data_IF_281085250147
#
_entry.id   IF_281085250147
#
_cell.length_a   1.000
_cell.length_b   1.000
_cell.length_c   1.000
_cell.angle_alpha   90.00
_cell.angle_beta   90.00
_cell.angle_gamma   90.00
#
_symmetry.space_group_name_H-M   'P 1'
#
loop_
_entity.id
_entity.type
_entity.pdbx_description
1 polymer ?
#
# COMPACT_ATOMS: atom_id res chain seq x y z
N UNK A 1 -40.76 29.28 -38.45
CA UNK A 1 -39.80 28.19 -38.17
C UNK A 1 -39.82 27.31 -39.54
N UNK A 2 -38.73 27.15 -40.35
CA UNK A 2 -39.11 26.52 -41.37
C UNK A 2 -38.28 24.80 -41.16
N UNK A 3 -38.82 23.92 -42.21
CA UNK A 3 -38.46 22.41 -42.00
C UNK A 3 -36.89 22.58 -42.38
N UNK A 4 -36.24 23.50 -42.87
CA UNK A 4 -34.64 23.79 -42.93
C UNK A 4 -33.91 23.95 -41.15
N UNK A 5 -34.72 25.01 -40.34
CA UNK A 5 -34.62 25.53 -39.24
C UNK A 5 -34.79 24.23 -38.37
N UNK A 6 -35.40 23.46 -38.31
CA UNK A 6 -35.80 22.03 -37.61
C UNK A 6 -34.31 21.12 -38.10
N UNK A 7 -34.45 21.25 -39.09
CA UNK A 7 -33.26 19.65 -39.25
C UNK A 7 -31.73 20.53 -38.79
N UNK A 8 -31.39 21.19 -39.17
CA UNK A 8 -30.09 22.18 -39.37
C UNK A 8 -30.07 22.06 -37.25
N UNK A 9 -31.11 22.46 -36.38
CA UNK A 9 -31.07 22.18 -34.95
C UNK A 9 -31.24 20.91 -34.53
N UNK A 10 -32.11 20.24 -35.15
CA UNK A 10 -32.16 18.43 -34.53
C UNK A 10 -30.51 17.71 -35.19
N UNK A 11 -29.77 18.23 -36.05
CA UNK A 11 -28.43 17.97 -36.35
C UNK A 11 -27.14 18.58 -35.12
N UNK A 12 -27.66 19.93 -35.12
CA UNK A 12 -26.75 20.54 -34.04
C UNK A 12 -26.81 19.69 -32.40
N UNK A 13 -27.92 19.63 -32.30
CA UNK A 13 -28.46 18.92 -31.04
C UNK A 13 -27.89 17.69 -30.90
N UNK A 14 -28.14 16.74 -32.02
CA UNK A 14 -28.02 15.07 -31.91
C UNK A 14 -26.04 15.04 -31.77
N UNK A 15 -25.43 16.19 -32.52
CA UNK A 15 -23.61 16.10 -32.45
C UNK A 15 -23.70 16.45 -30.94
N UNK A 16 -24.30 17.90 -30.55
CA UNK A 16 -23.29 18.46 -28.97
C UNK A 16 -23.83 17.09 -27.78
N UNK A 17 -24.81 16.22 -28.41
CA UNK A 17 -24.97 15.24 -27.63
C UNK A 17 -24.62 14.11 -27.73
N UNK A 18 -23.73 13.79 -28.74
CA UNK A 18 -22.38 13.20 -28.83
C UNK A 18 -21.42 13.16 -27.85
N UNK A 19 -21.06 14.54 -28.37
CA UNK A 19 -19.50 14.41 -27.93
C UNK A 19 -20.05 15.28 -26.58
N UNK A 20 -21.02 14.81 -25.37
CA UNK A 20 -21.55 15.22 -24.34
C UNK A 20 -21.10 14.38 -23.96
N UNK A 21 -22.03 12.65 -24.37
CA UNK A 21 -21.53 11.32 -24.32
C UNK A 21 -20.28 11.51 -24.29
N UNK A 22 -19.55 11.29 -25.01
CA UNK A 22 -18.11 11.43 -25.10
C UNK A 22 -17.03 10.97 -23.58
N UNK A 23 -17.56 12.71 -23.48
CA UNK A 23 -16.96 13.43 -22.13
C UNK A 23 -17.24 12.86 -21.23
N UNK A 24 -18.47 12.81 -20.61
CA UNK A 24 -18.83 11.60 -19.78
C UNK A 24 -18.19 10.46 -19.69
N UNK A 25 -18.31 9.57 -21.26
CA UNK A 25 -17.69 8.26 -20.67
C UNK A 25 -15.97 8.45 -20.45
N UNK A 26 -15.73 9.21 -20.72
CA UNK A 26 -14.00 9.36 -20.61
C UNK A 26 -13.77 10.10 -19.06
N UNK A 27 -14.78 10.64 -18.40
CA UNK A 27 -14.97 11.08 -17.04
C UNK A 27 -15.16 9.91 -16.09
N UNK A 28 -16.40 8.87 -16.48
CA UNK A 28 -16.31 7.95 -15.71
C UNK A 28 -15.17 6.69 -16.16
N UNK A 29 -14.55 6.87 -16.76
CA UNK A 29 -13.15 5.92 -17.10
C UNK A 29 -11.93 6.26 -15.95
N UNK A 30 -11.80 7.66 -15.94
CA UNK A 30 -11.06 8.42 -15.10
C UNK A 30 -11.45 8.24 -13.59
N UNK A 31 -12.81 8.60 -13.13
CA UNK A 31 -13.26 8.21 -11.90
C UNK A 31 -12.82 6.75 -11.06
N UNK A 32 -13.16 5.56 -12.22
CA UNK A 32 -13.21 4.48 -11.77
C UNK A 32 -11.43 4.40 -11.56
N UNK A 33 -11.01 4.89 -12.59
CA UNK A 33 -9.32 4.32 -12.29
C UNK A 33 -8.55 4.94 -11.04
N UNK A 34 -9.26 6.37 -10.65
CA UNK A 34 -8.94 7.35 -9.33
C UNK A 34 -9.39 6.32 -7.83
N UNK A 35 -10.79 5.92 -8.04
CA UNK A 35 -11.43 4.84 -7.27
C UNK A 35 -10.31 3.61 -6.85
N UNK A 36 -9.64 3.22 -7.73
CA UNK A 36 -9.41 1.55 -7.97
C UNK A 36 -7.76 2.00 -7.50
N UNK A 37 -7.22 3.16 -7.55
CA UNK A 37 -6.02 3.58 -6.79
C UNK A 37 -6.26 3.91 -5.36
N UNK A 38 -7.19 4.22 -5.38
CA UNK A 38 -7.38 4.80 -4.07
C UNK A 38 -8.09 3.44 -2.77
N UNK A 39 -8.54 2.81 -3.48
CA UNK A 39 -8.57 1.29 -2.92
C UNK A 39 -7.45 0.54 -2.56
N UNK A 40 -6.20 0.35 -3.32
CA UNK A 40 -4.96 -0.10 -3.40
C UNK A 40 -4.35 0.79 -2.36
N UNK A 41 -3.98 2.14 -2.16
CA UNK A 41 -3.77 2.36 -1.29
C UNK A 41 -3.90 2.38 0.17
N UNK A 42 -5.51 2.43 0.19
CA UNK A 42 -5.87 2.43 1.37
C UNK A 42 -5.80 0.80 1.88
N UNK A 43 -5.48 -0.36 1.36
CA UNK A 43 -5.12 -1.54 1.25
C UNK A 43 -3.56 -1.76 1.75
N UNK A 44 -2.65 -0.78 0.83
CA UNK A 44 -1.22 -1.07 1.25
C UNK A 44 -1.25 -0.02 3.03
N UNK A 45 -1.71 0.58 3.31
CA UNK A 45 -2.26 1.73 4.83
C UNK A 45 -2.41 0.52 5.65
N UNK A 46 -3.23 -0.27 5.48
CA UNK A 46 -4.13 -1.17 6.55
C UNK A 46 -3.04 -2.05 6.92
N UNK A 47 -2.48 -2.72 5.64
CA UNK A 47 -1.26 -3.97 6.19
C UNK A 47 -0.10 -3.42 6.75
N UNK A 48 0.35 -1.90 6.42
CA UNK A 48 1.31 -1.47 7.53
C UNK A 48 0.79 -1.14 8.88
N UNK A 49 -0.49 -0.75 9.18
CA UNK A 49 -1.11 -0.55 10.39
C UNK A 49 -1.03 -1.28 10.57
N UNK A 50 -2.10 -2.73 10.26
CA UNK A 50 -1.46 -4.16 10.98
C UNK A 50 -0.60 -4.89 11.06
N UNK A 51 0.98 -4.34 10.73
CA UNK A 51 2.07 -4.96 10.92
C UNK A 51 2.84 -3.89 12.43
N UNK A 52 2.63 -2.64 11.69
CA UNK A 52 2.33 -1.56 12.91
C UNK A 52 1.94 -2.07 14.34
N UNK A 53 0.70 -2.35 15.15
CA UNK A 53 -0.33 -2.92 15.89
C UNK A 53 0.51 -4.72 16.36
N UNK A 54 1.02 -5.57 15.10
CA UNK A 54 1.42 -6.86 15.17
C UNK A 54 2.64 -6.51 16.28
N UNK A 55 3.82 -5.91 15.78
CA UNK A 55 4.97 -5.28 16.21
C UNK A 55 4.88 -5.07 17.68
N UNK A 56 3.72 -3.52 17.86
CA UNK A 56 3.76 -3.14 18.92
C UNK A 56 2.84 -4.17 20.05
N UNK A 57 2.31 -5.53 19.77
CA UNK A 57 1.50 -5.77 20.91
C UNK A 57 2.63 -7.01 21.32
N UNK A 58 3.74 -7.21 20.69
CA UNK A 58 4.93 -7.96 21.72
C UNK A 58 4.42 -9.16 22.02
N UNK A 59 2.99 -9.78 21.43
CA UNK A 59 2.90 -11.50 21.60
C UNK A 59 3.58 -12.41 21.32
N UNK A 60 5.00 -12.32 21.03
CA UNK A 60 5.85 -13.25 20.12
C UNK A 60 7.06 -12.48 19.78
N UNK A 61 7.98 -11.52 20.78
CA UNK A 61 8.68 -10.68 19.61
C UNK A 61 10.22 -11.40 19.94
N UNK A 62 10.10 -12.07 20.83
CA UNK A 62 11.48 -12.62 21.76
C UNK A 62 12.49 -13.29 20.29
N UNK A 63 11.32 -13.77 19.38
CA UNK A 63 12.04 -14.78 18.16
C UNK A 63 12.71 -13.69 16.84
N UNK A 64 11.78 -12.62 17.33
CA UNK A 64 12.28 -11.90 15.93
C UNK A 64 13.53 -11.23 16.63
N UNK A 65 14.12 -11.64 16.82
CA UNK A 65 15.59 -10.58 17.42
C UNK A 65 16.66 -11.71 17.08
N UNK A 66 17.31 -11.05 16.63
CA UNK A 66 18.88 -12.42 16.44
C UNK A 66 19.54 -12.50 17.46
N UNK A 67 19.17 -13.76 17.97
CA UNK A 67 19.98 -14.07 19.83
C UNK A 67 20.83 -14.13 19.78
N UNK A 68 21.43 -13.77 21.05
CA UNK A 68 23.30 -13.42 21.07
C UNK A 68 23.73 -12.51 20.55
N UNK A 69 23.36 -11.56 19.88
CA UNK A 69 23.77 -10.00 19.57
C UNK A 69 23.89 -8.85 20.94
N UNK A 70 24.53 -8.68 21.10
CA UNK A 70 24.35 -6.76 22.32
C UNK A 70 24.24 -6.33 21.92
N UNK A 71 23.83 -6.50 19.90
CA UNK A 71 22.94 -5.65 19.19
C UNK A 71 21.68 -5.44 18.99
N UNK A 72 20.90 -4.78 19.49
CA UNK A 72 19.30 -5.33 19.44
C UNK A 72 18.71 -5.16 17.76
N UNK A 73 18.60 -5.78 17.23
CA UNK A 73 18.80 -6.11 15.74
C UNK A 73 17.60 -6.99 15.44
N UNK A 74 16.92 -6.94 14.24
CA UNK A 74 15.61 -8.06 13.87
C UNK A 74 16.40 -9.15 13.07
N UNK A 75 16.18 -10.46 13.30
CA UNK A 75 16.48 -11.53 12.88
C UNK A 75 15.48 -11.53 11.45
N UNK A 76 16.38 -11.09 10.28
CA UNK A 76 15.66 -10.86 9.12
C UNK A 76 14.70 -12.07 8.56
N UNK A 77 15.32 -13.18 8.44
CA UNK A 77 14.60 -14.57 7.92
C UNK A 77 13.01 -14.87 9.29
N UNK A 78 13.75 -14.68 10.18
CA UNK A 78 12.39 -15.01 11.52
C UNK A 78 11.13 -13.70 11.42
N UNK A 79 11.71 -12.38 10.74
CA UNK A 79 10.60 -11.23 10.91
C UNK A 79 9.82 -11.54 9.78
N UNK A 80 10.59 -12.27 8.37
CA UNK A 80 9.88 -12.39 7.18
C UNK A 80 8.73 -13.38 7.34
N UNK A 81 9.57 -14.49 8.09
CA UNK A 81 8.24 -15.40 8.45
C UNK A 81 6.94 -15.01 9.39
N UNK A 82 7.49 -14.71 10.41
CA UNK A 82 6.56 -14.38 11.08
C UNK A 82 5.57 -13.19 10.54
N UNK A 83 6.12 -12.49 9.79
CA UNK A 83 5.41 -11.54 8.90
C UNK A 83 4.39 -11.97 7.89
N UNK A 84 5.01 -12.91 7.24
CA UNK A 84 4.14 -14.07 6.48
C UNK A 84 2.83 -15.11 7.33
N UNK A 85 3.05 -15.47 7.82
CA UNK A 85 2.04 -15.98 8.64
C UNK A 85 0.72 -14.65 9.07
N UNK A 86 1.32 -14.00 9.33
CA UNK A 86 0.10 -13.07 9.72
C UNK A 86 -0.17 -11.87 9.09
N UNK A 87 0.34 -11.03 7.94
CA UNK A 87 -0.34 -10.48 6.70
C UNK A 87 -1.03 -10.93 5.68
N UNK A 88 -2.33 -11.31 5.79
CA UNK A 88 -3.23 -11.60 4.75
C UNK A 88 -3.00 -10.79 3.52
N UNK A 89 -2.29 -11.17 2.58
CA UNK A 89 -1.88 -10.54 1.21
C UNK A 89 -3.07 -10.42 0.41
N UNK A 90 -3.53 -9.53 -0.87
CA UNK A 90 -4.56 -9.76 -1.73
C UNK A 90 -3.93 -10.20 -2.48
N UNK A 91 -4.19 -11.35 -3.55
CA UNK A 91 -3.47 -11.60 -4.94
C UNK A 91 -2.64 -10.46 -5.48
N UNK A 92 -2.86 -8.70 -5.74
CA UNK A 92 -2.40 -8.30 -6.34
C UNK A 92 -1.46 -7.36 -5.47
N UNK A 93 -1.06 -8.22 -4.10
CA UNK A 93 -0.25 -7.38 -3.28
C UNK A 93 0.21 -8.38 -2.62
N UNK A 94 2.26 -7.91 -2.55
CA UNK A 94 3.41 -8.24 -2.46
C UNK A 94 3.71 -7.55 -1.28
N UNK A 95 4.89 -8.50 -0.38
CA UNK A 95 5.43 -7.68 0.78
C UNK A 95 6.72 -8.32 0.70
N UNK A 96 7.81 -7.79 1.17
CA UNK A 96 9.00 -7.33 0.64
C UNK A 96 10.18 -7.12 2.24
N UNK A 97 10.67 -7.98 2.78
CA UNK A 97 11.36 -7.48 3.81
C UNK A 97 12.42 -7.43 3.69
N UNK A 98 13.57 -6.19 3.71
CA UNK A 98 14.60 -5.67 3.09
C UNK A 98 15.42 -4.88 4.43
N UNK A 99 16.90 -5.50 5.29
CA UNK A 99 17.18 -5.20 5.65
C UNK A 99 17.92 -3.60 4.97
N UNK A 100 17.99 -2.66 6.04
CA UNK A 100 18.64 -1.47 6.13
C UNK A 100 19.92 -1.42 6.35
N UNK A 101 20.66 -0.56 4.97
CA UNK A 101 21.85 -0.86 4.54
C UNK A 101 22.83 0.16 5.97
N UNK A 102 22.42 0.63 7.04
CA UNK A 102 23.35 1.12 8.19
C UNK A 102 22.52 0.50 9.50
N UNK A 103 22.01 -0.69 9.07
CA UNK A 103 21.46 -2.05 10.10
C UNK A 103 20.76 -1.45 11.37
N UNK A 104 20.10 -0.06 11.29
CA UNK A 104 19.02 0.22 12.00
C UNK A 104 17.93 -0.60 11.70
N UNK A 105 17.35 -1.68 10.98
CA UNK A 105 16.43 -2.16 11.04
C UNK A 105 16.23 -2.95 9.71
N UNK A 106 14.89 -3.43 9.64
CA UNK A 106 14.45 -3.53 7.69
C UNK A 106 13.27 -2.51 7.42
N UNK A 107 13.61 -2.77 6.55
CA UNK A 107 12.37 -1.84 5.62
C UNK A 107 11.31 -2.84 5.37
N UNK A 108 10.05 -2.68 5.45
CA UNK A 108 8.53 -3.54 4.26
C UNK A 108 8.58 -2.77 3.27
N UNK A 109 8.69 -3.36 2.32
CA UNK A 109 8.27 -2.80 1.25
C UNK A 109 6.98 -3.61 0.79
N UNK A 110 5.61 -2.66 0.80
CA UNK A 110 4.54 -3.60 0.32
C UNK A 110 4.22 -2.98 -1.35
N UNK A 111 3.49 -3.53 -1.91
CA UNK A 111 3.36 -3.37 -3.62
C UNK A 111 2.12 -3.59 -4.00
N UNK A 112 1.10 -2.93 -4.29
CA UNK A 112 0.30 -3.00 -5.36
C UNK A 112 0.17 -3.19 -6.51
N UNK A 113 -0.17 -3.68 -7.83
CA UNK A 113 -0.01 -3.93 -8.90
C UNK A 113 -1.26 -3.02 -9.38
N UNK A 114 -0.85 -2.27 -10.46
CA UNK A 114 -2.01 -1.68 -10.93
C UNK A 114 -2.29 -1.87 -11.98
N UNK A 115 -3.66 -1.73 -12.89
CA UNK A 115 -3.67 -2.23 -14.15
C UNK A 115 -2.87 -1.13 -14.93
N UNK A 116 -2.36 0.19 -15.13
CA UNK A 116 -1.41 0.89 -15.26
C UNK A 116 -0.33 0.23 -15.54
N UNK A 117 0.31 -0.27 -16.22
CA UNK A 117 1.55 -0.97 -16.55
C UNK A 117 2.52 -0.20 -16.29
N UNK A 118 2.44 1.39 -15.96
CA UNK A 118 3.43 2.37 -16.03
C UNK A 118 4.58 2.29 -14.57
N UNK A 119 3.76 1.81 -13.05
CA UNK A 119 3.87 1.91 -12.16
C UNK A 119 3.62 1.53 -11.01
N UNK A 120 3.70 0.56 -10.17
CA UNK A 120 2.83 -0.43 -9.27
C UNK A 120 2.93 0.91 -7.93
N UNK A 121 2.06 0.55 -7.24
CA UNK A 121 1.44 1.31 -6.37
C UNK A 121 2.64 0.63 -4.47
N UNK A 122 3.75 1.50 -4.20
CA UNK A 122 4.68 1.10 -3.37
C UNK A 122 4.28 1.80 -1.99
N UNK A 123 3.92 1.06 -1.11
CA UNK A 123 4.37 1.81 0.31
C UNK A 123 5.84 1.49 0.90
N UNK A 124 6.67 2.27 1.76
CA UNK A 124 8.04 1.44 2.29
C UNK A 124 7.85 2.01 3.66
N UNK A 125 8.16 1.43 4.56
CA UNK A 125 8.41 1.98 5.66
C UNK A 125 9.28 0.97 6.48
N UNK A 126 10.46 1.98 7.14
CA UNK A 126 11.53 1.09 8.69
C UNK A 126 10.73 1.06 9.46
N UNK A 127 10.85 -0.58 9.88
CA UNK A 127 10.83 -0.88 11.19
C UNK A 127 12.22 -1.26 12.35
N UNK A 128 12.38 -0.88 13.55
CA UNK A 128 13.65 -0.78 14.02
C UNK A 128 12.91 -1.46 15.73
N UNK A 129 13.66 -2.61 15.89
CA UNK A 129 13.32 -3.10 17.41
C UNK A 129 12.86 -2.12 18.38
N UNK A 130 13.99 -1.36 18.07
CA UNK A 130 14.14 -0.15 19.61
C UNK A 130 12.72 0.69 19.15
N UNK A 131 12.32 0.90 18.58
CA UNK A 131 10.65 1.56 17.85
C UNK A 131 9.43 0.78 18.87
N UNK A 132 9.56 -0.65 18.98
CA UNK A 132 8.65 -1.28 19.39
C UNK A 132 8.99 -1.70 20.94
N UNK A 133 10.37 -1.30 21.41
CA UNK A 133 10.40 -1.56 22.79
C UNK A 133 10.66 -2.69 23.13
N UNK A 134 11.44 -3.49 21.69
CA UNK A 134 11.94 -5.17 21.44
C UNK A 134 13.26 -5.53 22.49
N UNK A 135 13.76 -3.76 22.16
CA UNK A 135 14.96 -3.68 22.84
C UNK A 135 15.59 -3.70 24.70
N UNK A 136 15.75 -4.89 25.32
CA UNK A 136 16.04 -4.60 27.24
C UNK A 136 16.91 -2.86 27.09
N UNK A 137 16.56 -1.93 27.89
CA UNK A 137 17.69 -0.89 28.15
C UNK A 137 18.45 -1.57 29.38
N UNK A 138 19.46 -1.33 29.38
CA UNK A 138 19.92 -1.81 30.62
C UNK A 138 20.02 -1.26 32.10
N UNK A 139 18.99 -0.01 32.03
CA UNK A 139 18.11 0.57 33.21
C UNK A 139 17.63 -0.73 33.49
N UNK A 140 16.49 -1.94 32.68
CA UNK A 140 15.54 -2.56 33.24
C UNK A 140 16.35 -3.89 33.99
N UNK A 141 17.47 -3.86 34.23
CA UNK A 141 17.99 -4.72 34.37
C UNK A 141 18.64 -4.67 35.89
N UNK A 142 18.62 -3.27 36.41
CA UNK A 142 19.24 -3.33 37.75
C UNK A 142 17.92 -3.47 39.12
#
# INVERSE_FOLDING_TARGET
>A
MTLAEVLISSVVLASSSSAALGVWSQAVGEMNRAKQLEDHSLQLETLRISTHRWLESGVSSTHLLEPMTDECRFAGVALDAAASERLVLGSDTSSRWTPDPRGLGHWLELTAQTDDETSPLMRRQLFTPAAYGLCQSEEARR
#
